data_IF_432814066285
#
_entry.id   IF_432814066285
#
_cell.length_a   1.000
_cell.length_b   1.000
_cell.length_c   1.000
_cell.angle_alpha   90.00
_cell.angle_beta   90.00
_cell.angle_gamma   90.00
#
_symmetry.space_group_name_H-M   'P 1'
#
loop_
_entity.id
_entity.type
_entity.pdbx_description
1 polymer ?
#
# COMPACT_ATOMS: atom_id res chain seq x y z
N UNK A 1 21.94 4.49 -20.11
CA UNK A 1 20.99 4.73 -20.68
C UNK A 1 20.93 3.06 -21.30
N UNK A 2 20.09 2.12 -20.60
CA UNK A 2 19.55 0.67 -21.45
C UNK A 2 18.45 1.26 -22.81
N UNK A 3 18.99 0.61 -23.92
CA UNK A 3 17.18 0.38 -24.19
C UNK A 3 15.93 0.06 -24.14
N UNK A 4 15.62 1.06 -24.37
CA UNK A 4 13.76 -0.13 -23.94
C UNK A 4 13.25 -0.92 -25.02
N UNK A 5 13.88 -2.54 -24.30
CA UNK A 5 13.59 -3.79 -25.07
C UNK A 5 11.82 -4.30 -24.73
N UNK A 6 11.28 -3.20 -24.24
CA UNK A 6 9.89 -3.46 -24.28
C UNK A 6 9.27 -2.83 -25.76
N UNK A 7 9.33 -1.72 -26.05
CA UNK A 7 9.31 -1.22 -27.13
C UNK A 7 9.14 -2.04 -28.87
N UNK A 8 8.25 -2.78 -28.23
CA UNK A 8 7.28 -3.80 -29.74
C UNK A 8 6.61 -4.73 -29.21
N UNK A 9 6.85 -5.38 -27.90
CA UNK A 9 6.43 -6.82 -27.60
C UNK A 9 4.87 -5.93 -27.58
N UNK A 10 3.97 -7.40 -28.60
CA UNK A 10 2.54 -7.21 -28.24
C UNK A 10 2.68 -8.40 -27.81
N UNK A 11 1.30 -8.68 -26.54
CA UNK A 11 0.55 -9.88 -25.61
C UNK A 11 -0.67 -9.67 -25.68
N UNK A 12 -1.50 -10.71 -26.90
CA UNK A 12 -2.61 -10.57 -26.78
C UNK A 12 -3.18 -11.63 -25.64
N UNK A 13 -3.64 -11.56 -24.60
CA UNK A 13 -4.52 -12.36 -23.72
C UNK A 13 -5.96 -12.51 -24.52
N UNK A 14 -6.24 -13.81 -24.88
CA UNK A 14 -7.72 -13.74 -25.46
C UNK A 14 -8.49 -14.67 -24.58
N UNK A 15 -9.93 -15.29 -25.29
CA UNK A 15 -10.83 -16.12 -24.22
C UNK A 15 -10.81 -15.81 -23.02
N UNK A 16 -11.06 -14.41 -22.53
CA UNK A 16 -11.33 -14.55 -20.92
C UNK A 16 -12.46 -14.00 -20.56
N UNK A 17 -12.84 -14.28 -19.77
CA UNK A 17 -13.84 -12.99 -18.84
C UNK A 17 -12.97 -12.17 -17.74
N UNK A 18 -13.61 -10.78 -18.13
CA UNK A 18 -13.01 -9.47 -18.09
C UNK A 18 -13.42 -8.88 -16.46
N UNK A 19 -12.95 -8.44 -15.52
CA UNK A 19 -13.12 -7.73 -14.51
C UNK A 19 -12.28 -6.32 -14.48
N UNK A 20 -13.29 -5.12 -15.05
CA UNK A 20 -12.16 -4.55 -15.37
C UNK A 20 -11.83 -3.08 -14.28
N UNK A 21 -12.22 -3.71 -13.22
CA UNK A 21 -11.56 -2.92 -11.81
C UNK A 21 -12.54 -2.22 -11.51
N UNK A 22 -13.91 -1.71 -12.37
CA UNK A 22 -14.91 -0.58 -12.23
C UNK A 22 -16.17 -1.20 -11.96
N UNK A 23 -16.44 -2.05 -13.04
CA UNK A 23 -18.09 -2.78 -13.11
C UNK A 23 -18.12 -3.85 -11.93
N UNK A 24 -19.31 -4.16 -11.56
CA UNK A 24 -19.84 -5.14 -10.82
C UNK A 24 -19.76 -6.63 -11.24
N UNK A 25 -19.67 -6.95 -12.66
CA UNK A 25 -19.83 -7.54 -13.54
C UNK A 25 -18.62 -8.45 -14.35
N UNK A 26 -18.53 -9.34 -14.57
CA UNK A 26 -17.35 -10.00 -15.72
C UNK A 26 -18.17 -10.01 -17.16
N UNK A 27 -17.65 -9.63 -18.08
CA UNK A 27 -17.66 -9.88 -19.28
C UNK A 27 -16.39 -10.28 -20.37
N UNK A 28 -16.92 -11.45 -21.09
CA UNK A 28 -16.53 -11.44 -22.15
C UNK A 28 -15.59 -10.52 -23.15
N UNK A 29 -13.86 -10.95 -23.27
CA UNK A 29 -13.50 -10.40 -24.04
C UNK A 29 -12.12 -10.77 -24.04
N UNK A 30 -11.50 -9.99 -24.75
CA UNK A 30 -9.71 -10.13 -25.25
C UNK A 30 -9.12 -8.48 -25.10
N UNK A 31 -7.69 -8.95 -24.78
CA UNK A 31 -7.03 -7.66 -24.16
C UNK A 31 -6.11 -7.62 -24.85
N UNK A 32 -5.31 -6.73 -25.85
CA UNK A 32 -3.88 -6.48 -26.19
C UNK A 32 -3.56 -5.09 -25.70
N UNK A 33 -2.20 -5.94 -25.23
CA UNK A 33 -1.10 -5.05 -24.32
C UNK A 33 0.06 -4.62 -25.93
N UNK A 34 -0.19 -3.53 -25.38
CA UNK A 34 1.89 -3.00 -26.15
C UNK A 34 2.59 -2.00 -25.34
N UNK A 35 3.62 -2.62 -25.22
CA UNK A 35 4.65 -2.34 -24.39
C UNK A 35 4.02 -2.43 -23.13
N UNK A 36 4.19 -0.98 -22.20
CA UNK A 36 3.34 -0.90 -20.70
C UNK A 36 2.14 -0.60 -20.75
N UNK A 37 1.02 -0.56 -21.64
CA UNK A 37 0.10 -0.34 -21.39
C UNK A 37 -0.83 -1.06 -22.27
N UNK A 38 -2.32 -0.92 -21.98
CA UNK A 38 -3.44 -1.86 -22.59
C UNK A 38 -3.30 -1.04 -23.82
N UNK A 39 -3.48 -1.94 -25.61
CA UNK A 39 -4.02 -0.87 -26.36
C UNK A 39 -5.27 -1.22 -26.82
N UNK A 40 -6.17 -2.37 -26.34
CA UNK A 40 -7.34 -2.40 -26.69
C UNK A 40 -7.86 -3.44 -25.75
N UNK A 41 -8.98 -3.56 -25.99
CA UNK A 41 -9.92 -4.50 -24.83
C UNK A 41 -11.27 -4.77 -25.82
N UNK A 42 -11.60 -5.66 -26.75
CA UNK A 42 -12.55 -5.94 -26.99
C UNK A 42 -13.13 -7.00 -27.00
N UNK A 43 -14.66 -7.07 -27.50
CA UNK A 43 -15.71 -8.56 -26.88
C UNK A 43 -15.67 -9.67 -28.18
N UNK A 44 -14.88 -8.73 -29.50
CA UNK A 44 -14.34 -9.71 -30.33
C UNK A 44 -13.20 -10.16 -30.61
N UNK A 45 -12.77 -11.35 -31.03
CA UNK A 45 -11.36 -11.74 -31.23
C UNK A 45 -10.26 -10.40 -31.92
N UNK A 46 -9.29 -10.38 -31.33
CA UNK A 46 -8.24 -9.48 -31.97
C UNK A 46 -7.43 -10.12 -33.12
N UNK A 47 -7.03 -9.67 -33.62
CA UNK A 47 -6.12 -10.40 -34.62
C UNK A 47 -5.02 -10.35 -34.37
N UNK A 48 -4.02 -11.63 -34.00
CA UNK A 48 -2.33 -11.87 -33.76
C UNK A 48 -2.09 -11.61 -34.87
N UNK A 49 -0.56 -10.22 -34.83
CA UNK A 49 0.16 -10.43 -35.73
C UNK A 49 1.54 -11.03 -35.53
N UNK A 50 2.52 -11.14 -36.41
CA UNK A 50 3.36 -11.90 -36.75
C UNK A 50 4.80 -11.22 -35.42
N UNK A 51 5.06 -12.55 -34.73
CA UNK A 51 5.84 -12.21 -33.59
C UNK A 51 4.74 -11.61 -31.80
N UNK A 52 3.70 -11.61 -32.53
CA UNK A 52 2.87 -11.56 -31.16
C UNK A 52 2.82 -12.58 -29.78
N UNK A 53 3.16 -12.66 -28.65
CA UNK A 53 3.14 -13.14 -27.77
C UNK A 53 1.16 -13.34 -27.41
N UNK A 54 0.71 -14.75 -27.84
CA UNK A 54 -1.07 -15.12 -27.55
C UNK A 54 -0.70 -16.17 -26.20
N UNK A 55 -1.41 -15.47 -25.59
CA UNK A 55 -2.34 -15.83 -24.39
C UNK A 55 -3.64 -16.70 -24.62
N UNK A 56 -3.87 -18.14 -24.52
CA UNK A 56 -5.51 -18.69 -24.39
C UNK A 56 -5.92 -18.53 -22.99
N UNK A 57 -6.97 -17.68 -22.70
CA UNK A 57 -7.36 -17.43 -20.95
C UNK A 57 -8.03 -18.44 -20.70
N UNK A 58 -8.68 -19.30 -22.19
CA UNK A 58 -9.50 -20.54 -21.74
C UNK A 58 -10.59 -20.07 -20.83
N UNK A 59 -11.19 -19.27 -20.91
CA UNK A 59 -12.23 -18.77 -19.85
C UNK A 59 -12.13 -17.75 -18.73
N UNK A 60 -10.94 -18.10 -18.11
CA UNK A 60 -10.66 -17.63 -17.27
C UNK A 60 -10.72 -16.39 -16.79
N UNK A 61 -10.72 -15.52 -15.63
CA UNK A 61 -10.71 -14.35 -15.00
C UNK A 61 -9.72 -13.34 -15.43
N UNK A 62 -10.11 -12.59 -16.30
CA UNK A 62 -9.04 -11.51 -16.69
C UNK A 62 -8.88 -10.18 -15.48
N UNK A 63 -8.46 -9.31 -14.17
CA UNK A 63 -8.25 -8.89 -13.73
C UNK A 63 -7.17 -7.89 -13.61
N UNK A 64 -7.72 -6.47 -13.42
CA UNK A 64 -6.28 -5.46 -13.00
C UNK A 64 -5.54 -6.23 -11.74
N UNK A 65 -4.10 -6.22 -11.47
CA UNK A 65 -3.57 -6.55 -10.77
C UNK A 65 -3.77 -5.63 -9.56
N UNK A 66 -3.65 -6.27 -8.49
CA UNK A 66 -4.18 -6.40 -7.06
C UNK A 66 -3.08 -4.72 -6.63
N UNK A 67 -3.69 -3.94 -5.27
CA UNK A 67 -3.26 -3.16 -4.99
C UNK A 67 -3.25 -2.96 -3.50
N UNK A 68 -2.18 -2.64 -2.96
CA UNK A 68 -1.94 -2.74 -1.52
C UNK A 68 -1.68 -1.11 -0.58
N UNK A 69 -2.50 -0.73 -0.34
CA UNK A 69 -2.41 0.76 0.09
C UNK A 69 -1.92 1.31 1.20
N UNK A 70 -1.19 0.10 2.38
CA UNK A 70 -0.78 0.67 3.42
C UNK A 70 0.60 -1.22 3.63
N UNK A 71 1.65 -0.59 2.93
CA UNK A 71 2.72 -1.92 3.12
C UNK A 71 4.29 -0.97 4.03
N UNK A 72 4.96 -1.58 4.44
CA UNK A 72 5.96 -1.04 4.91
C UNK A 72 7.28 -2.32 4.82
N UNK A 73 7.46 -2.13 3.36
CA UNK A 73 8.27 -3.32 2.33
C UNK A 73 9.83 -3.18 3.21
N UNK A 74 9.74 -2.59 3.97
CA UNK A 74 11.79 -2.39 4.58
C UNK A 74 11.00 -3.42 5.78
N UNK A 75 10.12 -3.33 6.65
CA UNK A 75 9.45 -3.80 7.94
C UNK A 75 9.19 -5.19 7.68
N UNK A 76 8.50 -5.49 6.43
CA UNK A 76 7.85 -6.82 6.49
C UNK A 76 9.27 -7.63 5.96
N UNK A 77 10.33 -6.97 5.37
CA UNK A 77 11.55 -8.07 4.94
C UNK A 77 12.46 -8.45 6.16
N UNK A 78 11.90 -7.55 7.13
CA UNK A 78 13.74 -7.90 8.10
C UNK A 78 12.92 -7.81 9.38
N UNK A 79 13.49 -8.57 10.48
CA UNK A 79 13.15 -8.71 11.75
C UNK A 79 13.51 -7.57 12.20
N UNK A 80 13.01 -7.05 13.77
CA UNK A 80 13.51 -5.77 14.45
C UNK A 80 15.23 -6.07 14.91
N UNK A 81 15.54 -7.05 14.95
CA UNK A 81 17.12 -7.52 15.13
C UNK A 81 17.94 -7.15 14.00
N UNK A 82 17.07 -7.54 12.66
CA UNK A 82 17.55 -7.27 10.91
C UNK A 82 18.20 -5.47 11.08
N UNK A 83 16.60 -4.66 11.37
CA UNK A 83 17.13 -2.98 11.22
C UNK A 83 17.86 -2.64 12.21
N UNK A 84 18.33 -3.19 13.17
CA UNK A 84 19.03 -2.45 14.45
C UNK A 84 20.29 -2.98 14.57
N UNK A 85 20.94 -4.54 13.44
CA UNK A 85 21.93 -5.13 13.44
C UNK A 85 22.45 -4.97 12.35
N UNK A 86 21.62 -4.71 11.15
CA UNK A 86 22.02 -5.01 9.52
C UNK A 86 22.56 -4.02 8.82
N UNK A 87 23.28 -4.52 7.89
CA UNK A 87 24.13 -3.64 7.23
C UNK A 87 23.08 -3.33 6.08
N UNK A 88 22.89 -1.62 5.63
CA UNK A 88 21.66 -0.80 4.76
C UNK A 88 22.03 -1.79 3.42
N UNK A 89 23.16 -2.64 2.87
CA UNK A 89 22.97 -2.98 1.81
C UNK A 89 22.22 -4.48 2.04
N UNK A 90 22.34 -5.47 2.94
CA UNK A 90 21.73 -6.30 3.72
C UNK A 90 20.15 -5.84 3.64
N UNK A 91 19.42 -5.17 4.43
CA UNK A 91 18.18 -4.48 4.26
C UNK A 91 17.66 -4.54 2.95
N UNK A 92 18.38 -3.58 1.91
CA UNK A 92 17.84 -3.41 1.11
C UNK A 92 17.90 -5.02 0.02
N UNK A 93 18.04 -5.32 -0.36
CA UNK A 93 18.98 -6.65 -0.55
C UNK A 93 17.35 -7.78 -0.02
N UNK A 94 16.86 -7.81 1.11
CA UNK A 94 16.17 -8.43 1.79
C UNK A 94 14.31 -7.63 0.99
N UNK A 95 15.17 -6.29 1.21
CA UNK A 95 13.40 -5.86 0.65
C UNK A 95 12.92 -6.03 -0.67
N UNK A 96 14.03 -5.79 -1.71
CA UNK A 96 14.25 -5.85 -2.95
C UNK A 96 13.41 -7.53 -3.27
N UNK A 97 13.89 -8.34 -2.51
CA UNK A 97 13.39 -10.06 -2.60
C UNK A 97 11.83 -10.72 -2.24
N UNK A 98 11.75 -9.69 -0.89
CA UNK A 98 10.27 -9.03 -0.48
C UNK A 98 9.32 -8.67 -1.50
N UNK A 99 9.64 -7.42 -2.17
CA UNK A 99 9.25 -6.92 -3.44
C UNK A 99 9.18 -7.91 -4.23
N UNK A 100 9.44 -8.73 -4.76
CA UNK A 100 9.38 -9.86 -5.65
C UNK A 100 8.30 -10.96 -5.08
N UNK A 101 8.69 -11.35 -3.85
CA UNK A 101 7.26 -12.11 -2.75
C UNK A 101 6.05 -11.56 -3.54
N UNK A 102 5.73 -10.40 -2.71
CA UNK A 102 4.56 -9.61 -2.97
C UNK A 102 4.31 -8.78 -4.69
N UNK A 103 4.68 -9.23 -5.01
CA UNK A 103 4.12 -9.35 -6.70
C UNK A 103 3.91 -10.43 -7.43
N UNK A 104 4.23 -11.50 -7.02
CA UNK A 104 4.23 -12.99 -7.18
C UNK A 104 2.97 -13.26 -6.58
N UNK A 105 2.89 -12.34 -5.42
CA UNK A 105 1.29 -12.85 -4.79
C UNK A 105 0.05 -11.64 -5.07
N UNK A 106 0.16 -11.44 -6.15
CA UNK A 106 -0.37 -10.69 -7.72
C UNK A 106 -1.02 -9.50 -7.34
N UNK A 107 0.06 -8.33 -5.94
CA UNK A 107 0.52 -7.00 -5.53
C UNK A 107 0.82 -6.43 -6.68
N UNK A 108 0.62 -5.52 -8.05
CA UNK A 108 1.37 -4.97 -8.54
C UNK A 108 1.52 -3.27 -8.86
N UNK A 109 1.21 -2.96 -7.49
CA UNK A 109 1.13 -1.58 -6.80
C UNK A 109 0.96 -1.81 -4.96
N UNK A 110 2.11 -0.95 -4.83
CA UNK A 110 1.92 -0.41 -2.80
C UNK A 110 2.19 0.91 -2.68
N UNK A 111 1.62 1.34 -1.43
CA UNK A 111 1.91 2.46 -1.09
C UNK A 111 2.41 2.13 0.25
N UNK A 112 4.21 2.29 0.15
CA UNK A 112 5.02 1.88 1.27
C UNK A 112 4.43 3.30 2.23
N UNK A 113 4.39 3.11 3.45
CA UNK A 113 4.17 4.26 4.65
C UNK A 113 5.39 4.04 5.38
N UNK A 114 6.67 3.30 5.50
CA UNK A 114 7.65 3.89 6.40
C UNK A 114 9.11 3.26 5.77
N UNK A 115 9.86 3.37 5.35
CA UNK A 115 11.61 3.24 4.52
C UNK A 115 11.47 3.59 3.44
N UNK A 116 13.02 3.48 3.41
CA UNK A 116 13.78 4.17 2.46
C UNK A 116 14.09 3.06 0.99
N UNK A 117 12.83 3.59 0.18
CA UNK A 117 11.99 2.48 -0.66
C UNK A 117 12.52 3.42 -2.24
N UNK A 118 12.74 4.48 -1.90
CA UNK A 118 12.89 5.10 -3.36
C UNK A 118 13.94 4.81 -4.21
N UNK A 119 14.69 4.40 -3.71
CA UNK A 119 16.21 3.47 -4.47
C UNK A 119 15.56 2.35 -5.18
N UNK A 120 14.93 1.58 -4.24
CA UNK A 120 14.04 0.36 -4.54
C UNK A 120 13.06 0.12 -5.59
N UNK A 121 12.23 1.30 -5.53
CA UNK A 121 11.47 1.87 -6.65
C UNK A 121 12.32 2.14 -8.38
N UNK A 122 13.43 3.11 -8.41
CA UNK A 122 13.74 3.38 -9.19
C UNK A 122 14.43 1.65 -9.90
N UNK A 123 15.02 0.58 -9.40
CA UNK A 123 15.62 -0.75 -9.43
C UNK A 123 13.64 -1.11 -9.91
N UNK A 124 12.92 -1.25 -9.50
CA UNK A 124 11.87 -2.18 -9.77
C UNK A 124 11.37 -1.53 -11.41
N UNK A 125 11.23 0.19 -11.46
CA UNK A 125 10.90 0.77 -12.74
C UNK A 125 11.54 0.12 -13.91
N UNK A 126 13.01 -0.04 -13.83
CA UNK A 126 14.24 -0.44 -14.62
C UNK A 126 13.76 -1.96 -15.03
N UNK A 127 13.34 -2.41 -14.23
CA UNK A 127 13.24 -4.00 -14.17
C UNK A 127 11.77 -4.51 -13.68
N UNK A 128 10.90 -4.71 -14.43
CA UNK A 128 9.06 -4.79 -13.89
C UNK A 128 9.05 -5.95 -12.69
N UNK A 129 9.57 -6.93 -13.39
CA UNK A 129 9.79 -8.69 -12.84
C UNK A 129 10.29 -8.63 -11.21
N UNK A 130 10.93 -7.65 -10.68
CA UNK A 130 11.60 -7.42 -9.50
C UNK A 130 10.62 -7.27 -8.43
N UNK A 131 9.42 -6.43 -8.59
CA UNK A 131 8.85 -6.24 -7.78
C UNK A 131 7.43 -5.50 -8.30
N UNK A 132 6.91 -4.49 -7.44
CA UNK A 132 5.31 -4.10 -7.18
C UNK A 132 6.04 -3.01 -7.93
N UNK A 133 5.07 -1.59 -8.14
CA UNK A 133 5.16 0.12 -8.64
C UNK A 133 5.37 0.37 -6.68
N UNK A 134 5.92 0.92 -6.31
CA UNK A 134 5.53 1.60 -5.11
C UNK A 134 5.77 3.34 -5.36
N UNK A 135 4.48 3.20 -4.11
CA UNK A 135 4.61 4.85 -4.09
C UNK A 135 4.57 5.20 -2.62
N UNK A 136 6.51 5.58 -2.21
CA UNK A 136 7.24 5.30 -1.07
C UNK A 136 7.32 7.06 -0.39
N UNK A 137 6.91 6.27 1.24
CA UNK A 137 6.53 7.92 2.08
C UNK A 137 7.75 8.04 2.42
N UNK A 138 8.65 7.06 2.41
CA UNK A 138 10.53 7.01 2.81
C UNK A 138 10.28 7.50 4.39
N UNK A 139 10.68 7.74 4.88
CA UNK A 139 10.98 7.86 6.38
C UNK A 139 9.57 8.39 7.32
N UNK A 140 8.88 7.73 7.95
CA UNK A 140 7.79 8.17 8.42
C UNK A 140 8.09 8.80 9.41
N UNK A 141 7.70 10.61 9.75
CA UNK A 141 7.99 10.70 10.69
C UNK A 141 7.26 10.77 12.21
N UNK A 142 8.02 11.24 13.27
CA UNK A 142 7.09 10.96 14.78
C UNK A 142 7.67 11.65 15.91
N UNK A 143 7.66 12.16 16.64
CA UNK A 143 7.70 13.32 17.76
C UNK A 143 8.58 12.29 18.60
N UNK A 144 9.59 12.54 19.37
CA UNK A 144 10.16 12.36 20.85
C UNK A 144 9.02 11.51 21.78
N UNK A 145 9.63 9.97 21.65
CA UNK A 145 8.66 9.23 22.45
C UNK A 145 7.13 8.77 22.04
N UNK A 146 7.03 9.54 20.56
CA UNK A 146 6.24 9.11 19.90
C UNK A 146 5.95 7.18 19.03
N UNK A 147 5.41 6.99 18.03
CA UNK A 147 4.80 5.96 17.95
C UNK A 147 5.88 5.18 17.29
N UNK A 148 6.68 6.54 16.23
CA UNK A 148 8.02 5.84 15.38
C UNK A 148 9.36 6.18 16.20
N UNK A 149 9.27 6.80 17.30
CA UNK A 149 10.86 6.69 18.33
C UNK A 149 10.86 5.44 18.51
N UNK A 150 11.94 4.56 17.76
CA UNK A 150 12.49 3.40 17.79
C UNK A 150 13.92 3.47 18.45
N UNK A 151 14.17 4.89 19.36
CA UNK A 151 15.27 5.16 20.14
C UNK A 151 15.03 4.03 21.38
N UNK A 152 16.54 3.73 22.77
CA UNK A 152 16.19 3.10 23.51
C UNK A 152 15.98 3.92 24.81
N UNK A 153 15.41 3.53 25.35
CA UNK A 153 14.62 4.18 26.97
C UNK A 153 15.42 5.67 27.32
N UNK A 154 16.77 5.63 27.12
CA UNK A 154 17.65 6.25 28.06
C UNK A 154 18.35 6.85 27.11
N UNK A 155 18.55 6.48 25.66
CA UNK A 155 19.16 7.68 24.57
C UNK A 155 18.48 8.97 24.68
N UNK A 156 19.19 10.07 24.82
CA UNK A 156 18.74 11.20 24.61
C UNK A 156 18.39 11.60 23.42
N UNK A 157 16.90 12.21 23.27
CA UNK A 157 16.57 12.78 21.82
C UNK A 157 17.56 13.45 20.90
N UNK A 158 17.62 13.59 19.78
CA UNK A 158 18.03 14.67 18.88
C UNK A 158 17.67 16.15 19.13
N UNK A 159 16.50 16.29 19.64
CA UNK A 159 16.23 17.38 19.70
C UNK A 159 16.75 17.93 20.77
N UNK A 160 17.28 17.43 21.64
CA UNK A 160 17.76 17.46 22.83
C UNK A 160 19.60 17.96 23.27
N UNK A 161 20.02 17.16 21.74
CA UNK A 161 21.35 17.55 21.39
C UNK A 161 21.93 15.74 21.40
N UNK A 162 21.05 14.71 21.52
CA UNK A 162 21.45 13.31 21.47
C UNK A 162 21.49 12.70 19.60
N UNK A 163 22.56 11.65 19.48
CA UNK A 163 22.56 10.84 18.16
C UNK A 163 21.44 10.52 17.40
N UNK A 164 20.87 10.87 16.41
CA UNK A 164 20.43 9.40 15.69
C UNK A 164 20.01 8.50 16.08
N UNK A 165 18.80 7.74 16.26
CA UNK A 165 18.57 6.61 16.23
C UNK A 165 18.93 5.28 15.05
N UNK A 166 19.12 3.98 15.28
CA UNK A 166 19.90 3.20 14.18
C UNK A 166 18.36 3.14 13.04
N UNK A 167 16.81 3.42 13.82
CA UNK A 167 15.56 3.69 12.91
C UNK A 167 15.94 4.81 11.70
N UNK A 168 15.94 6.52 12.38
CA UNK A 168 16.73 7.46 11.52
C UNK A 168 18.33 6.91 10.41
N UNK A 169 18.74 6.93 11.38
CA UNK A 169 19.96 6.47 10.18
C UNK A 169 19.85 5.61 8.87
N UNK A 170 18.75 4.47 8.97
CA UNK A 170 18.45 3.38 7.80
C UNK A 170 17.14 4.04 6.88
N UNK A 171 17.02 5.21 7.56
CA UNK A 171 15.78 6.05 6.87
C UNK A 171 14.72 5.52 6.92
N UNK A 172 14.12 4.23 8.30
CA UNK A 172 13.20 3.81 8.09
C UNK A 172 12.12 4.80 9.08
N UNK A 173 12.44 5.82 10.10
CA UNK A 173 11.85 6.58 10.69
C UNK A 173 12.70 8.16 10.83
N UNK A 174 11.62 9.15 11.29
CA UNK A 174 12.77 10.35 11.30
C UNK A 174 11.98 11.54 12.60
N UNK A 175 12.41 11.32 13.66
CA UNK A 175 12.07 12.31 14.94
C UNK A 175 12.28 13.42 14.67
N UNK A 176 11.28 14.43 14.95
CA UNK A 176 11.00 16.17 14.50
C UNK A 176 9.90 16.42 15.88
N UNK A 177 10.22 17.41 16.62
CA UNK A 177 9.75 17.89 17.81
C UNK A 177 9.58 19.49 17.43
N UNK A 178 8.82 19.90 16.95
CA UNK A 178 8.25 21.73 16.66
C UNK A 178 8.11 21.62 15.00
N UNK A 179 7.21 23.20 15.30
CA UNK A 179 6.88 23.39 13.53
C UNK A 179 8.47 23.36 12.56
N UNK A 180 9.28 24.16 12.76
CA UNK A 180 10.34 24.01 11.87
C UNK A 180 10.89 22.58 11.96
N UNK A 181 11.21 21.89 12.66
CA UNK A 181 11.89 20.48 12.50
C UNK A 181 11.14 19.41 11.95
N UNK A 182 9.52 19.90 11.94
CA UNK A 182 8.85 18.89 11.49
C UNK A 182 8.76 19.26 9.98
N UNK A 183 8.85 20.58 9.47
CA UNK A 183 8.68 21.26 7.98
C UNK A 183 9.59 20.49 7.36
N UNK A 184 11.46 20.44 8.10
CA UNK A 184 12.69 20.20 7.77
C UNK A 184 12.64 18.51 7.20
N UNK A 185 11.77 17.98 8.05
CA UNK A 185 11.92 16.42 8.20
C UNK A 185 10.79 16.16 6.70
N UNK A 186 9.56 16.89 6.86
CA UNK A 186 9.00 16.17 6.03
C UNK A 186 9.95 16.95 4.05
N UNK A 187 10.40 18.08 4.07
CA UNK A 187 11.41 18.75 2.70
C UNK A 187 12.27 17.90 2.89
N UNK A 188 13.28 17.11 3.88
CA UNK A 188 13.88 15.69 3.42
C UNK A 188 13.34 15.10 2.92
N UNK A 189 12.01 13.99 3.68
CA UNK A 189 11.18 13.15 2.64
C UNK A 189 11.16 13.15 1.19
N UNK A 190 10.16 14.76 1.07
CA UNK A 190 10.39 15.08 -0.48
C UNK A 190 11.67 14.86 -1.20
N UNK A 191 12.61 15.99 -0.82
CA UNK A 191 14.31 15.51 -1.43
C UNK A 191 14.25 13.82 -1.77
N UNK A 192 14.32 13.23 -0.61
CA UNK A 192 14.62 12.03 -0.89
C UNK A 192 13.78 10.68 -2.03
N UNK A 193 12.62 11.61 -2.24
CA UNK A 193 12.20 11.23 -3.58
C UNK A 193 10.10 10.84 -2.88
N UNK A 194 9.81 11.16 -1.08
CA UNK A 194 8.81 10.33 -1.08
C UNK A 194 7.34 11.35 -1.94
N UNK A 195 6.78 10.04 -2.16
CA UNK A 195 5.58 10.74 -3.21
C UNK A 195 4.17 10.85 -2.29
N UNK A 196 4.05 10.75 -0.78
CA UNK A 196 3.43 11.06 -0.02
C UNK A 196 4.27 10.95 1.52
N UNK A 197 3.18 11.80 2.17
CA UNK A 197 4.18 12.39 3.74
C UNK A 197 3.42 11.41 4.85
N UNK A 198 4.17 10.19 5.30
CA UNK A 198 3.49 9.56 6.42
C UNK A 198 3.86 10.00 7.96
N UNK A 199 2.92 10.58 8.86
CA UNK A 199 3.34 11.14 10.10
C UNK A 199 2.29 9.92 11.17
N UNK A 200 3.07 9.90 12.84
CA UNK A 200 2.49 9.56 13.39
C UNK A 200 1.78 10.10 14.42
N UNK A 201 0.20 10.37 14.47
CA UNK A 201 -0.32 10.94 15.15
C UNK A 201 -1.00 10.63 16.51
N UNK A 202 -1.03 9.58 16.86
CA UNK A 202 -1.52 9.20 18.13
C UNK A 202 -0.45 7.75 17.95
N UNK A 203 -0.18 6.40 19.50
CA UNK A 203 0.26 5.53 19.55
C UNK A 203 -0.33 4.31 19.04
N UNK A 204 0.64 3.20 18.88
CA UNK A 204 0.29 1.97 18.32
C UNK A 204 0.69 0.59 19.36
N UNK A 205 0.60 -0.25 18.59
CA UNK A 205 0.75 -1.46 19.03
C UNK A 205 2.01 -2.06 19.89
N UNK A 206 3.17 -1.90 18.03
CA UNK A 206 4.24 -1.98 17.91
C UNK A 206 5.13 -1.49 18.85
N UNK A 207 5.23 0.13 19.44
CA UNK A 207 5.50 0.88 19.96
C UNK A 207 5.44 0.70 21.74
N UNK A 208 6.52 0.84 22.07
CA UNK A 208 6.62 1.05 23.84
C UNK A 208 6.51 2.23 24.46
N UNK A 209 6.58 3.01 24.28
CA UNK A 209 6.09 4.53 24.73
C UNK A 209 5.02 4.87 24.56
N UNK A 210 4.23 4.74 23.47
CA UNK A 210 3.02 5.50 23.02
C UNK A 210 1.86 4.68 23.66
N UNK A 211 0.93 4.74 24.64
CA UNK A 211 0.00 4.13 24.88
C UNK A 211 -1.62 4.40 23.63
N UNK A 212 -2.33 3.70 23.09
CA UNK A 212 -3.27 4.24 22.10
C UNK A 212 -3.91 5.49 22.56
N UNK A 213 -4.47 5.76 23.74
CA UNK A 213 -5.02 7.33 24.04
C UNK A 213 -3.90 8.60 23.83
N UNK A 214 -2.77 8.41 23.44
CA UNK A 214 -1.64 9.57 23.66
C UNK A 214 -2.17 10.22 21.83
N UNK A 215 -2.31 11.84 22.16
CA UNK A 215 -2.54 12.32 20.19
C UNK A 215 -0.95 12.81 20.69
N UNK A 216 -0.22 12.49 19.11
CA UNK A 216 1.33 13.02 18.83
C UNK A 216 1.08 14.06 18.39
N UNK A 217 1.85 15.29 17.87
CA UNK A 217 1.97 16.16 17.70
C UNK A 217 0.88 16.98 17.82
N UNK A 218 1.41 18.54 18.08
CA UNK A 218 0.27 20.00 18.02
C UNK A 218 -0.14 19.88 16.70
N UNK A 219 -1.44 20.49 16.76
CA UNK A 219 -1.99 21.49 15.53
C UNK A 219 -0.97 21.89 15.10
N UNK A 220 -0.23 22.93 15.19
CA UNK A 220 0.62 24.15 14.81
C UNK A 220 1.89 22.97 13.86
N UNK A 221 2.54 21.79 14.35
CA UNK A 221 3.33 20.77 13.83
C UNK A 221 2.44 20.13 12.81
N UNK A 222 1.85 19.60 12.49
CA UNK A 222 0.84 19.07 11.73
C UNK A 222 0.72 20.07 10.59
N UNK A 223 -0.28 21.31 11.19
CA UNK A 223 -0.37 22.35 10.09
C UNK A 223 1.18 22.80 8.83
N UNK A 224 2.54 22.31 9.78
CA UNK A 224 3.72 22.82 9.14
C UNK A 224 3.53 21.67 8.47
N UNK A 225 3.81 20.06 7.96
CA UNK A 225 3.82 18.97 7.72
C UNK A 225 3.31 19.46 6.29
N UNK A 226 1.59 19.52 6.80
CA UNK A 226 0.37 19.63 5.49
C UNK A 226 1.08 20.80 4.60
N UNK A 227 1.15 22.12 5.08
CA UNK A 227 1.70 23.02 4.22
C UNK A 227 3.33 22.70 3.44
N UNK A 228 3.87 22.16 3.70
CA UNK A 228 4.98 21.50 3.37
C UNK A 228 4.39 20.61 2.16
N UNK A 229 3.59 19.54 2.52
CA UNK A 229 3.47 18.37 1.36
C UNK A 229 2.79 19.35 0.30
N UNK A 230 2.08 20.20 0.40
CA UNK A 230 0.92 20.90 -0.51
C UNK A 230 1.80 21.65 -1.04
N UNK A 231 2.86 22.13 -0.73
CA UNK A 231 4.15 23.14 -1.45
C UNK A 231 4.35 22.50 -2.76
N UNK A 232 4.47 21.04 -2.31
CA UNK A 232 5.35 20.50 -3.26
C UNK A 232 4.20 19.79 -4.02
N UNK A 233 2.81 19.48 -4.12
CA UNK A 233 1.56 19.13 -5.11
C UNK A 233 1.25 17.89 -4.15
N UNK A 234 1.44 17.18 -3.18
CA UNK A 234 1.48 15.94 -2.45
C UNK A 234 0.32 16.00 -0.81
N UNK A 235 0.53 15.41 -0.64
CA UNK A 235 -0.53 14.63 0.74
C UNK A 235 0.22 14.13 2.49
N UNK A 236 -0.85 14.94 2.86
CA UNK A 236 -0.07 13.76 4.25
C UNK A 236 -0.78 12.92 4.51
N UNK A 237 -0.63 11.33 4.88
CA UNK A 237 -1.42 10.71 5.54
C UNK A 237 -0.65 10.14 6.72
N UNK A 238 -1.73 10.01 8.22
CA UNK A 238 -1.52 9.70 9.42
C UNK A 238 -1.77 8.35 10.20
N UNK A 239 -0.69 7.82 11.09
CA UNK A 239 -0.64 6.47 11.90
C UNK A 239 -1.79 7.70 13.11
N UNK A 240 -3.40 6.90 13.15
CA UNK A 240 -3.60 7.74 14.37
C UNK A 240 -5.64 6.46 14.35
N UNK A 241 -5.22 6.05 15.92
CA UNK A 241 -6.45 5.26 16.26
C UNK A 241 -7.49 5.98 16.66
N UNK A 242 -7.21 7.12 17.46
CA UNK A 242 -8.54 7.24 18.88
C UNK A 242 -9.27 8.91 18.10
N UNK A 243 -10.02 9.59 18.62
CA UNK A 243 -10.88 10.14 18.04
C UNK A 243 -10.08 11.87 18.09
N UNK A 244 -9.29 11.76 19.03
CA UNK A 244 -8.64 13.43 19.51
C UNK A 244 -8.05 13.40 18.28
N UNK A 245 -6.84 12.66 18.09
CA UNK A 245 -5.89 12.62 16.62
C UNK A 245 -6.33 12.67 15.44
N UNK A 246 -7.37 11.99 15.52
CA UNK A 246 -7.85 11.79 14.28
C UNK A 246 -8.69 13.14 13.94
N UNK A 247 -9.58 13.88 14.42
CA UNK A 247 -9.94 14.82 14.33
C UNK A 247 -9.35 16.26 14.57
N UNK A 248 -7.63 16.59 14.72
CA UNK A 248 -6.85 16.96 14.86
C UNK A 248 -6.15 16.93 14.12
N UNK A 249 -5.60 16.17 13.19
CA UNK A 249 -5.19 15.74 11.99
C UNK A 249 -5.76 16.06 10.53
N UNK A 250 -7.20 15.81 10.71
CA UNK A 250 -7.87 16.46 9.45
C UNK A 250 -8.51 17.92 9.88
N UNK A 251 -8.15 18.54 11.16
CA UNK A 251 -8.90 19.70 10.90
C UNK A 251 -7.28 20.74 10.72
N UNK A 252 -6.09 19.71 10.37
CA UNK A 252 -4.83 20.67 10.21
C UNK A 252 -4.74 19.84 8.96
N UNK A 253 -5.50 19.34 7.80
CA UNK A 253 -5.47 19.12 6.67
C UNK A 253 -5.46 17.87 5.82
N UNK A 254 -5.11 16.82 6.48
CA UNK A 254 -4.64 15.93 5.99
C UNK A 254 -5.74 14.86 5.66
N UNK A 255 -4.96 14.32 4.54
CA UNK A 255 -5.82 13.92 3.75
C UNK A 255 -6.54 12.27 3.37
N UNK A 256 -5.26 11.47 4.77
CA UNK A 256 -5.66 10.36 4.75
C UNK A 256 -5.38 9.80 6.09
N UNK A 257 -6.46 9.00 6.56
CA UNK A 257 -6.28 8.28 7.65
C UNK A 257 -5.78 6.97 8.10
N UNK A 258 -4.94 6.74 8.71
CA UNK A 258 -4.25 5.46 8.67
C UNK A 258 -4.86 4.39 9.70
N UNK A 259 -5.63 3.46 9.79
CA UNK A 259 -5.86 2.91 10.84
C UNK A 259 -7.68 3.11 11.27
N UNK A 260 -7.31 3.75 12.07
CA UNK A 260 -8.87 4.60 12.34
C UNK A 260 -9.34 3.51 13.49
N UNK A 261 -9.07 2.29 14.21
CA UNK A 261 -9.91 1.54 14.45
C UNK A 261 -10.47 1.86 15.81
N UNK A 262 -10.64 2.89 16.57
CA UNK A 262 -11.03 3.33 17.81
C UNK A 262 -11.38 4.31 17.68
N UNK A 263 -12.12 5.19 16.36
CA UNK A 263 -12.85 6.16 16.03
C UNK A 263 -14.60 5.79 16.78
N UNK A 264 -14.92 6.98 16.90
CA UNK A 264 -16.64 6.85 17.12
C UNK A 264 -17.27 7.26 15.90
N UNK A 265 -18.13 6.72 15.83
CA UNK A 265 -19.27 7.27 14.57
C UNK A 265 -19.48 8.51 13.68
N UNK A 266 -19.20 10.16 14.94
CA UNK A 266 -19.24 10.70 14.42
C UNK A 266 -17.68 11.53 13.62
N UNK A 267 -16.91 10.75 14.26
CA UNK A 267 -15.73 11.14 13.72
C UNK A 267 -15.23 10.64 12.21
N UNK A 268 -15.77 9.24 12.10
CA UNK A 268 -16.23 8.68 10.89
C UNK A 268 -16.95 9.21 9.89
N UNK A 269 -18.26 9.57 10.69
CA UNK A 269 -19.08 10.81 9.49
C UNK A 269 -18.31 12.25 9.08
N UNK A 270 -17.53 12.80 10.07
CA UNK A 270 -16.57 13.82 9.65
C UNK A 270 -15.76 13.18 8.46
N UNK A 271 -14.86 12.10 8.40
CA UNK A 271 -14.38 11.72 7.41
C UNK A 271 -15.10 11.92 6.06
N UNK A 272 -16.04 11.50 6.24
CA UNK A 272 -16.99 11.53 4.80
C UNK A 272 -17.37 12.84 4.43
N UNK A 273 -17.48 13.75 5.73
CA UNK A 273 -18.16 15.27 4.97
C UNK A 273 -16.59 15.91 4.51
N UNK A 274 -15.81 15.91 4.86
CA UNK A 274 -14.58 16.60 4.47
C UNK A 274 -13.85 15.43 3.11
N UNK A 275 -13.76 14.55 3.20
CA UNK A 275 -13.84 13.59 1.70
C UNK A 275 -12.19 13.41 2.06
N UNK A 276 -12.06 13.10 3.34
CA UNK A 276 -10.78 12.58 3.90
C UNK A 276 -11.16 10.58 3.47
N UNK A 277 -9.63 10.42 3.12
CA UNK A 277 -9.53 8.76 3.31
C UNK A 277 -9.40 7.59 4.37
N UNK A 278 -10.35 7.09 4.89
CA UNK A 278 -9.61 6.02 5.45
C UNK A 278 -9.13 5.04 5.10
N UNK A 279 -7.53 4.66 5.59
CA UNK A 279 -7.07 3.65 4.59
C UNK A 279 -7.00 2.50 6.22
N UNK A 280 -7.72 1.37 5.98
CA UNK A 280 -7.78 0.52 7.29
C UNK A 280 -7.58 -0.79 6.91
N UNK A 281 -7.62 -1.83 7.83
CA UNK A 281 -7.34 -2.95 7.94
C UNK A 281 -8.61 -3.90 8.59
N UNK A 282 -8.79 -4.97 8.03
CA UNK A 282 -9.43 -5.82 8.62
C UNK A 282 -8.64 -7.19 9.52
N UNK A 283 -8.09 -6.15 10.88
CA UNK A 283 -7.02 -6.53 11.72
C UNK A 283 -7.88 -7.94 12.75
N UNK A 284 -7.01 -9.20 12.60
CA UNK A 284 -7.27 -10.03 13.64
C UNK A 284 -6.42 -10.42 14.26
N UNK A 285 -7.07 -10.43 15.70
CA UNK A 285 -5.56 -10.58 16.74
C UNK A 285 -4.19 -11.53 16.75
N UNK A 286 -5.07 -12.61 15.77
CA UNK A 286 -3.60 -12.95 15.81
C UNK A 286 -2.83 -12.95 14.38
N UNK A 287 -2.93 -11.86 13.65
CA UNK A 287 -2.11 -11.67 12.62
C UNK A 287 -1.11 -10.55 12.89
N UNK A 288 -0.52 -10.38 14.41
CA UNK A 288 0.58 -9.97 14.86
C UNK A 288 0.74 -11.14 15.97
N UNK A 289 2.51 -10.94 16.28
CA UNK A 289 2.89 -11.79 16.92
C UNK A 289 3.56 -11.42 18.36
N UNK A 290 2.87 -10.23 18.93
CA UNK A 290 3.38 -9.75 20.00
C UNK A 290 3.82 -10.25 21.47
N UNK A 291 4.88 -10.61 21.24
CA UNK A 291 4.92 -11.44 22.76
C UNK A 291 5.49 -10.20 23.72
N UNK A 292 5.68 -9.29 23.55
CA UNK A 292 5.42 -8.01 24.88
C UNK A 292 3.68 -7.81 25.20
N UNK A 293 3.51 -7.90 26.43
CA UNK A 293 2.07 -8.26 26.83
C UNK A 293 0.98 -6.55 26.70
N UNK A 294 1.69 -5.51 26.64
CA UNK A 294 0.93 -4.47 26.78
C UNK A 294 0.50 -4.13 25.21
N UNK A 295 2.15 -4.61 24.16
CA UNK A 295 1.37 -4.88 22.53
C UNK A 295 0.51 -5.46 22.18
N UNK A 296 0.56 -7.03 23.08
CA UNK A 296 -0.47 -7.38 23.08
C UNK A 296 -1.90 -7.03 23.27
N UNK A 297 -2.18 -6.26 24.43
CA UNK A 297 -3.14 -5.88 24.67
C UNK A 297 -3.91 -4.49 24.15
N UNK A 298 -2.63 -4.02 23.55
CA UNK A 298 -3.14 -2.64 22.46
C UNK A 298 -3.61 -3.32 21.18
N UNK A 299 -2.72 -4.27 20.93
CA UNK A 299 -3.56 -5.31 19.89
C UNK A 299 -5.19 -5.77 19.41
N UNK A 300 -5.24 -6.47 20.77
CA UNK A 300 -6.61 -6.87 21.24
C UNK A 300 -7.71 -5.37 20.78
N UNK A 301 -7.59 -4.14 21.68
CA UNK A 301 -7.92 -3.20 21.56
C UNK A 301 -8.64 -3.07 20.56
N UNK A 302 -6.99 -2.62 19.26
CA UNK A 302 -7.45 -2.39 18.28
C UNK A 302 -8.61 -2.81 17.18
N UNK A 303 -8.00 -4.63 17.21
CA UNK A 303 -8.71 -5.54 16.80
C UNK A 303 -10.30 -5.60 17.24
N UNK A 304 -10.41 -5.17 18.42
CA UNK A 304 -12.39 -5.09 18.74
C UNK A 304 -13.01 -4.54 18.23
N UNK A 305 -12.55 -2.91 17.48
CA UNK A 305 -12.98 -2.02 16.35
C UNK A 305 -12.90 -2.18 15.54
N UNK A 306 -12.78 -3.22 14.53
CA UNK A 306 -12.26 -3.60 13.59
C UNK A 306 -13.98 -3.46 12.84
N UNK A 307 -14.45 -4.54 13.08
CA UNK A 307 -15.61 -4.47 12.83
C UNK A 307 -17.12 -3.73 12.79
N UNK A 308 -16.43 -2.42 13.78
CA UNK A 308 -17.72 -1.08 14.16
C UNK A 308 -17.35 0.07 12.88
N UNK A 309 -15.82 0.58 13.04
CA UNK A 309 -15.04 0.84 11.69
C UNK A 309 -15.27 0.84 10.72
N UNK A 310 -15.47 -0.13 9.86
CA UNK A 310 -16.22 -1.11 8.62
C UNK A 310 -17.65 -0.92 8.22
N UNK A 311 -18.44 -0.96 9.27
CA UNK A 311 -19.77 -0.37 9.71
C UNK A 311 -20.25 1.22 9.09
N UNK A 312 -19.27 1.55 10.21
CA UNK A 312 -19.48 3.44 10.03
C UNK A 312 -19.26 3.85 9.19
N UNK A 313 -17.78 3.15 8.15
CA UNK A 313 -17.78 3.36 6.99
C UNK A 313 -17.87 3.29 6.09
N UNK A 314 -19.34 2.30 5.59
CA UNK A 314 -20.16 1.94 4.71
C UNK A 314 -21.09 2.74 4.55
N UNK A 315 -21.64 3.01 6.23
CA UNK A 315 -22.97 3.90 6.63
C UNK A 315 -23.13 5.02 5.94
N UNK A 316 -21.75 5.88 6.20
CA UNK A 316 -21.56 7.13 5.88
C UNK A 316 -21.24 7.32 4.75
N UNK A 317 -20.44 6.50 3.76
CA UNK A 317 -20.18 7.08 2.59
C UNK A 317 -18.63 7.05 2.71
N UNK A 318 -17.80 6.63 3.61
CA UNK A 318 -16.31 7.32 3.73
C UNK A 318 -15.60 6.14 2.31
N UNK A 319 -14.39 7.12 1.83
CA UNK A 319 -13.68 6.49 0.92
C UNK A 319 -12.53 5.59 1.62
N UNK A 320 -12.77 4.41 1.65
CA UNK A 320 -12.04 3.67 2.28
C UNK A 320 -10.58 2.75 1.25
N UNK A 321 -10.21 2.82 1.78
CA UNK A 321 -8.52 1.84 1.19
C UNK A 321 -7.80 0.98 1.97
N UNK A 322 -7.86 0.34 1.12
CA UNK A 322 -7.40 -1.46 1.72
C UNK A 322 -5.80 -1.23 2.31
N UNK A 323 -5.02 -2.16 2.99
CA UNK A 323 -3.74 -2.03 3.06
C UNK A 323 -3.32 -3.36 4.33
N UNK A 324 -2.79 -4.35 4.23
CA UNK A 324 -2.12 -4.90 5.47
C UNK A 324 -1.20 -4.71 6.60
N UNK A 325 -0.13 -3.40 6.65
CA UNK A 325 0.68 -2.85 7.47
C UNK A 325 1.49 -4.09 8.01
N UNK A 326 1.51 -5.30 7.31
CA UNK A 326 2.51 -6.16 8.10
C UNK A 326 4.01 -5.55 8.33
N UNK A 327 4.06 -6.11 9.48
CA UNK A 327 6.03 -5.13 10.21
C UNK A 327 6.25 -6.64 11.21
N UNK A 328 7.74 -6.51 10.75
CA UNK A 328 9.07 -7.22 11.32
C UNK A 328 8.66 -8.52 11.51
N UNK A 329 7.39 -9.44 11.13
CA UNK A 329 7.58 -10.91 10.65
C UNK A 329 7.96 -11.30 9.80
N UNK A 330 8.91 -11.76 8.89
CA UNK A 330 9.18 -11.69 7.37
C UNK A 330 8.72 -12.84 6.91
N UNK A 331 8.61 -13.99 7.96
CA UNK A 331 7.80 -15.30 7.19
C UNK A 331 5.77 -14.86 7.08
N UNK A 332 5.71 -14.22 7.92
CA UNK A 332 4.05 -13.93 7.69
C UNK A 332 3.45 -12.88 6.90
N UNK A 333 3.96 -13.00 5.40
CA UNK A 333 3.67 -12.24 4.68
C UNK A 333 3.03 -12.96 3.60
N UNK A 334 2.62 -14.09 3.40
CA UNK A 334 1.58 -15.03 2.84
C UNK A 334 0.06 -13.66 3.39
N UNK A 335 0.51 -14.06 4.76
CA UNK A 335 -1.13 -13.13 5.24
C UNK A 335 -1.67 -11.75 4.40
N UNK A 336 -0.70 -11.70 3.78
CA UNK A 336 -1.21 -10.61 2.66
C UNK A 336 -2.12 -10.73 1.99
N UNK A 337 -2.62 -12.15 1.51
CA UNK A 337 -3.38 -12.51 0.74
C UNK A 337 -4.58 -12.85 1.47
N UNK A 338 -4.49 -13.62 2.24
CA UNK A 338 -5.46 -14.19 3.23
C UNK A 338 -6.43 -12.88 3.98
N UNK A 339 -5.45 -11.45 4.60
CA UNK A 339 -6.51 -10.35 4.92
C UNK A 339 -7.27 -10.10 3.61
N UNK A 340 -6.24 -9.30 2.60
CA UNK A 340 -7.22 -9.12 1.61
C UNK A 340 -9.26 -10.09 1.32
N UNK A 341 -9.05 -11.17 1.42
CA UNK A 341 -9.86 -12.01 1.48
C UNK A 341 -10.87 -11.66 2.53
N UNK A 342 -10.49 -11.29 3.87
CA UNK A 342 -11.67 -10.39 4.93
C UNK A 342 -12.53 -10.04 4.16
N UNK A 343 -12.09 -9.11 3.27
CA UNK A 343 -13.19 -8.03 3.25
C UNK A 343 -14.38 -8.35 2.46
N UNK A 344 -14.65 -9.51 1.93
CA UNK A 344 -15.98 -9.90 1.83
C UNK A 344 -16.79 -10.49 2.89
N UNK A 345 -16.17 -10.05 4.30
CA UNK A 345 -16.60 -10.01 5.43
C UNK A 345 -17.96 -9.20 5.91
N UNK A 346 -17.21 -7.71 5.03
CA UNK A 346 -17.53 -6.06 5.16
C UNK A 346 -18.70 -5.61 4.05
N UNK A 347 -18.31 -6.83 2.86
CA UNK A 347 -18.77 -5.87 1.45
C UNK A 347 -18.80 -7.02 0.54
N UNK A 348 -19.79 -6.79 -0.64
CA UNK A 348 -19.71 -7.71 -1.53
C UNK A 348 -18.20 -8.21 -1.94
N UNK A 349 -17.87 -8.96 -2.68
CA UNK A 349 -16.69 -9.59 -3.61
C UNK A 349 -16.41 -7.93 -4.52
N UNK A 350 -16.94 -7.82 -5.02
CA UNK A 350 -17.02 -6.82 -6.14
C UNK A 350 -16.73 -5.64 -5.41
N UNK A 351 -16.85 -4.91 -4.65
CA UNK A 351 -16.71 -3.88 -3.79
C UNK A 351 -15.27 -3.95 -3.62
N UNK A 352 -15.01 -5.11 -2.41
CA UNK A 352 -13.76 -5.63 -2.26
C UNK A 352 -12.58 -5.68 -3.22
N UNK A 353 -13.29 -6.43 -4.68
CA UNK A 353 -12.48 -6.53 -5.61
C UNK A 353 -11.66 -5.00 -6.68
N UNK A 354 -12.69 -4.22 -6.59
CA UNK A 354 -12.87 -2.49 -6.86
C UNK A 354 -11.91 -1.46 -5.83
N UNK A 355 -11.96 -2.06 -4.22
CA UNK A 355 -11.49 -1.98 -3.27
C UNK A 355 -9.85 -1.36 -3.33
N UNK A 356 -9.34 -2.99 -3.61
CA UNK A 356 -7.88 -3.50 -3.52
C UNK A 356 -7.27 -3.30 -5.36
N UNK A 357 -8.19 -2.72 -6.32
CA UNK A 357 -7.71 -2.65 -7.91
C UNK A 357 -7.92 -1.11 -8.01
N UNK A 358 -9.36 -0.44 -8.83
CA UNK A 358 -9.50 0.49 -8.98
C UNK A 358 -9.29 1.78 -7.72
N UNK A 359 -9.94 1.46 -6.41
CA UNK A 359 -10.13 1.81 -5.44
C UNK A 359 -8.95 2.80 -4.85
N UNK A 360 -8.08 1.58 -4.31
CA UNK A 360 -6.73 2.43 -3.85
C UNK A 360 -5.80 2.92 -4.71
N UNK A 361 -5.90 2.99 -6.05
CA UNK A 361 -5.30 3.77 -7.18
C UNK A 361 -5.77 4.99 -6.99
N UNK A 362 -7.30 5.63 -6.70
CA UNK A 362 -7.86 6.73 -6.49
C UNK A 362 -7.09 7.26 -5.13
N UNK A 363 -6.62 6.71 -4.21
CA UNK A 363 -6.19 7.23 -3.16
C UNK A 363 -4.68 7.48 -3.26
N UNK A 364 -3.74 6.70 -4.11
CA UNK A 364 -2.37 7.07 -5.15
C UNK A 364 -2.51 7.97 -5.58
N UNK A 365 -3.35 8.56 -6.12
CA UNK A 365 -2.92 9.84 -7.53
C UNK A 365 -3.58 11.29 -6.40
N UNK A 366 -3.82 11.28 -5.26
CA UNK A 366 -3.37 12.24 -4.24
C UNK A 366 -1.89 12.88 -4.22
N UNK A 367 -0.98 11.92 -4.66
CA UNK A 367 0.32 12.11 -4.79
C UNK A 367 0.44 13.50 -5.61
N UNK A 368 -0.53 13.59 -6.85
CA UNK A 368 -0.53 14.93 -7.67
C UNK A 368 0.68 14.90 -8.26
N UNK A 369 1.44 16.39 -8.55
CA UNK A 369 2.63 16.35 -9.13
C UNK A 369 3.62 15.25 -8.25
N UNK A 370 3.55 14.37 -7.76
CA UNK A 370 4.68 13.65 -7.41
C UNK A 370 4.17 12.03 -7.55
N UNK A 371 3.48 12.05 -8.28
CA UNK A 371 2.59 10.53 -8.62
C UNK A 371 3.79 10.00 -9.93
N UNK A 372 4.45 8.81 -9.65
CA UNK A 372 5.53 8.45 -10.74
C UNK A 372 4.82 8.04 -11.86
N UNK A 373 3.32 7.86 -11.53
CA UNK A 373 2.89 6.41 -12.43
C UNK A 373 1.41 7.37 -13.16
N UNK A 374 1.09 8.74 -12.97
CA UNK A 374 0.15 9.53 -13.58
C UNK A 374 -0.26 9.18 -14.98
N UNK A 375 1.17 9.08 -15.87
CA UNK A 375 0.97 9.08 -17.33
C UNK A 375 -0.54 8.22 -17.38
N UNK A 376 -0.78 7.05 -17.17
CA UNK A 376 -1.58 6.15 -17.08
C UNK A 376 -3.09 6.03 -15.97
N UNK A 377 -3.69 5.04 -16.28
CA UNK A 377 -4.37 4.65 -14.94
C UNK A 377 -3.95 3.15 -14.46
N UNK A 378 -4.15 3.24 -13.21
CA UNK A 378 -3.79 2.14 -12.50
C UNK A 378 -5.11 1.66 -11.93
N UNK A 379 -4.85 0.03 -11.75
CA UNK A 379 -5.99 -0.65 -11.36
C UNK A 379 -7.14 -0.71 -12.60
N UNK A 380 -7.37 -0.63 -13.19
CA UNK A 380 -8.55 -0.91 -14.34
C UNK A 380 -7.81 -1.78 -15.94
N UNK A 381 -8.65 -2.40 -15.95
CA UNK A 381 -8.36 -2.74 -17.53
C UNK A 381 -9.10 -2.35 -18.58
N UNK A 382 -8.57 -1.09 -18.99
CA UNK A 382 -9.43 -0.01 -20.31
C UNK A 382 -7.86 0.23 -21.05
N UNK A 383 -8.62 0.62 -22.83
CA UNK A 383 -7.31 1.41 -23.24
C UNK A 383 -7.35 2.46 -22.71
N UNK A 384 -5.22 2.22 -22.94
CA UNK A 384 -4.42 3.37 -21.76
C UNK A 384 -4.14 3.27 -20.55
N UNK A 385 -4.97 2.02 -20.13
CA UNK A 385 -4.37 2.21 -18.62
C UNK A 385 -2.58 1.18 -18.77
N UNK A 386 -2.34 1.43 -17.09
CA UNK A 386 -1.00 0.39 -17.12
C UNK A 386 -1.10 -1.41 -17.78
N UNK A 387 -0.42 -2.40 -18.02
CA UNK A 387 -0.37 -2.99 -18.18
C UNK A 387 -0.04 -4.03 -17.02
N UNK A 388 -0.96 -3.74 -16.01
CA UNK A 388 -1.11 -4.53 -14.79
C UNK A 388 -1.80 -5.53 -14.64
N UNK A 389 -1.74 -6.66 -15.07
CA UNK A 389 -3.15 -7.93 -15.15
C UNK A 389 -2.75 -9.08 -14.66
N UNK A 390 -3.68 -9.73 -14.00
CA UNK A 390 -3.63 -11.16 -13.83
C UNK A 390 -4.94 -11.85 -14.02
N UNK A 391 -4.23 -13.09 -14.63
CA UNK A 391 -5.20 -13.82 -15.04
C UNK A 391 -5.65 -15.30 -14.24
N UNK A 392 -7.03 -15.32 -13.02
CA UNK A 392 -7.49 -15.98 -12.25
C UNK A 392 -8.04 -17.29 -12.38
N UNK A 393 -7.54 -18.23 -11.83
CA UNK A 393 -8.47 -19.80 -12.31
C UNK A 393 -9.55 -19.58 -12.02
N UNK A 394 -10.65 -19.24 -11.86
CA UNK A 394 -11.56 -19.57 -11.76
C UNK A 394 -12.36 -17.59 -11.60
N UNK A 395 -13.46 -17.20 -10.79
CA UNK A 395 -14.10 -16.15 -10.65
C UNK A 395 -14.23 -15.80 -9.28
N UNK A 396 -12.96 -14.53 -9.27
CA UNK A 396 -13.23 -13.75 -7.64
C UNK A 396 -14.13 -13.62 -7.00
N UNK A 397 -15.56 -12.63 -8.61
CA UNK A 397 -15.95 -12.23 -7.71
C UNK A 397 -17.58 -13.10 -7.52
N UNK A 398 -17.68 -14.26 -7.38
CA UNK A 398 -17.93 -15.66 -6.65
C UNK A 398 -17.47 -15.72 -5.77
N UNK A 399 -16.11 -16.55 -5.82
CA UNK A 399 -15.14 -16.38 -4.69
C UNK A 399 -13.94 -15.95 -4.52
N UNK A 400 -13.95 -14.76 -3.31
CA UNK A 400 -12.84 -14.01 -3.05
C UNK A 400 -11.73 -14.97 -2.55
N UNK A 401 -11.88 -16.17 -1.84
CA UNK A 401 -11.10 -17.05 -1.28
C UNK A 401 -9.83 -17.27 -2.74
N UNK A 402 -10.21 -17.51 -3.66
CA UNK A 402 -9.04 -18.13 -5.06
C UNK A 402 -8.29 -16.99 -4.68
N UNK A 403 -7.81 -15.68 -4.63
CA UNK A 403 -6.57 -14.51 -4.37
C UNK A 403 -6.23 -14.89 -3.00
N UNK A 404 -6.76 -15.87 -2.04
CA UNK A 404 -6.57 -15.94 -0.60
C UNK A 404 -4.92 -16.98 -0.61
N UNK A 405 -4.67 -18.17 -2.17
CA UNK A 405 -4.03 -18.90 -2.41
C UNK A 405 -3.58 -18.45 -3.82
N UNK A 406 -2.71 -17.77 -4.00
CA UNK A 406 -2.15 -16.91 -5.04
C UNK A 406 -1.46 -17.96 -6.43
N UNK A 407 -0.44 -18.79 -5.26
CA UNK A 407 0.51 -19.94 -6.21
C UNK A 407 -0.61 -20.71 -6.87
N UNK A 408 -1.88 -21.03 -6.20
CA UNK A 408 -2.58 -22.13 -7.08
C UNK A 408 -3.46 -21.35 -8.27
N UNK A 409 -3.85 -20.04 -8.01
CA UNK A 409 -4.81 -19.45 -8.57
C UNK A 409 -4.68 -18.48 -9.56
N UNK A 410 -3.57 -17.95 -9.31
CA UNK A 410 -2.82 -16.63 -10.57
C UNK A 410 -2.23 -17.62 -11.53
N UNK A 411 -2.66 -17.72 -12.11
CA UNK A 411 -2.05 -18.77 -13.39
C UNK A 411 -0.85 -17.58 -14.49
N UNK A 412 -1.44 -16.58 -14.75
CA UNK A 412 -0.25 -15.73 -15.32
C UNK A 412 -0.57 -14.08 -14.49
N UNK A 413 0.54 -13.30 -14.33
CA UNK A 413 0.89 -11.94 -13.55
C UNK A 413 1.88 -11.22 -14.78
N UNK A 414 0.87 -9.97 -15.37
CA UNK A 414 2.33 -9.20 -16.34
C UNK A 414 2.29 -7.78 -15.46
N UNK A 415 3.01 -7.50 -15.37
CA UNK A 415 3.42 -6.27 -14.90
C UNK A 415 4.40 -5.23 -15.78
N UNK A 416 3.53 -3.97 -16.11
CA UNK A 416 4.57 -2.86 -16.72
C UNK A 416 4.59 -3.64 -18.29
N UNK A 417 3.72 -4.56 -18.88
CA UNK A 417 3.24 -5.57 -19.87
C UNK A 417 5.04 -6.83 -19.73
N UNK A 418 5.40 -6.84 -19.09
CA UNK A 418 6.28 -8.16 -19.12
C UNK A 418 5.95 -9.33 -18.30
N UNK A 419 5.67 -10.09 -18.56
CA UNK A 419 4.97 -11.46 -17.83
C UNK A 419 5.70 -11.84 -17.00
N UNK A 420 5.46 -12.05 -15.60
CA UNK A 420 6.18 -11.85 -14.46
C UNK A 420 6.10 -13.68 -13.90
N UNK A 421 4.84 -14.32 -14.17
CA UNK A 421 4.41 -15.96 -13.98
C UNK A 421 3.99 -15.80 -15.15
N UNK A 422 3.53 -17.16 -15.37
CA UNK A 422 3.24 -17.91 -16.67
C UNK A 422 3.14 -19.13 -16.37
N UNK A 423 1.79 -20.13 -15.98
CA UNK A 423 2.28 -21.91 -15.28
C UNK A 423 0.87 -22.32 -15.96
N UNK A 424 0.38 -21.27 -17.16
CA UNK A 424 -0.22 -22.45 -18.16
C UNK A 424 0.58 -23.01 -19.31
N UNK A 425 0.05 -24.38 -19.52
CA UNK A 425 0.62 -25.30 -19.99
C UNK A 425 1.51 -25.90 -19.16
N UNK A 426 1.76 -26.04 -17.81
CA UNK A 426 2.35 -26.91 -16.79
C UNK A 426 1.64 -27.80 -15.65
N UNK A 427 0.46 -28.39 -16.73
CA UNK A 427 -0.41 -29.55 -16.25
C UNK A 427 -0.20 -31.01 -17.23
#
# INVERSE_FOLDING_TARGET
MGADTSAGRRLLIENVRIFDGVSEHLYDGHVLIEGRTIAAVESSPIGAGDGDVVIDGAGRTLMPGMTDAHVHLVGMANTVIDLVMGSQTQLAAATLAKAKDTLLRGFTTVRDMAGDTAGIRKVIDAQPELGPRIYPSQAAISQTGGHGDFSFVYERPTALGGNESRAEQIGFMRVADGPERVLAAVREQLKLGATQIKLMVGGGAASLYDPLYTVQFTAAELRAAVQAAEDYGTYVATHVYNVTGIRRAVEAGVKSIEHGHLADEATVAMLAERGVWLSTQPFAEHDHGFLNPDSAAKNKEICAGTDQLYRWATKHGVKVAWGTDLLFEPDRDALQSEMMTRLGGYMTNAQALKMVTSGNAELFRLAGERDPYRAARLGEIRCGAWADVLLVNGDPLADLGLLGKPEDNLCLIVKDGVIVKNSLGRG
#
